data_IF_404055294084
#
_entry.id   IF_404055294084
#
_cell.length_a   1.000
_cell.length_b   1.000
_cell.length_c   1.000
_cell.angle_alpha   90.00
_cell.angle_beta   90.00
_cell.angle_gamma   90.00
#
_symmetry.space_group_name_H-M   'P 1'
#
loop_
_entity.id
_entity.type
_entity.pdbx_description
1 polymer ?
#
# COMPACT_ATOMS: atom_id res chain seq x y z
N UNK A 1 18.17 -1.77 -24.08
CA UNK A 1 18.34 -0.85 -22.60
C UNK A 1 17.39 -1.43 -22.00
N UNK A 2 17.86 -1.90 -20.53
CA UNK A 2 17.71 -2.84 -19.23
C UNK A 2 17.12 -1.32 -18.34
N UNK A 3 15.58 -2.37 -18.48
CA UNK A 3 14.72 -1.30 -17.60
C UNK A 3 14.91 -1.64 -16.37
N UNK A 4 15.91 -0.60 -15.38
CA UNK A 4 15.70 -0.80 -13.91
C UNK A 4 14.50 -0.36 -13.23
N UNK A 5 13.88 -1.42 -12.84
CA UNK A 5 12.60 -0.68 -12.34
C UNK A 5 13.72 -0.54 -10.63
N UNK A 6 13.24 0.74 -10.66
CA UNK A 6 14.18 1.06 -9.00
C UNK A 6 12.81 0.41 -7.99
N UNK A 7 14.14 0.08 -7.20
CA UNK A 7 13.53 -0.17 -5.74
C UNK A 7 12.41 1.02 -4.67
N UNK A 8 10.71 0.58 -4.61
CA UNK A 8 9.94 1.54 -5.04
C UNK A 8 10.61 2.70 -3.59
N UNK A 9 10.31 3.57 -4.21
CA UNK A 9 11.59 4.70 -4.12
C UNK A 9 10.97 5.67 -2.68
N UNK A 10 10.13 4.74 -2.03
CA UNK A 10 9.35 5.64 -0.99
C UNK A 10 9.47 4.71 0.51
N UNK A 11 10.02 5.48 1.77
CA UNK A 11 9.27 4.77 2.82
C UNK A 11 8.15 4.45 3.19
N UNK A 12 7.27 5.54 2.88
CA UNK A 12 5.72 4.92 3.28
C UNK A 12 4.80 5.13 1.55
N UNK A 13 3.56 4.76 1.92
CA UNK A 13 2.41 5.46 1.30
C UNK A 13 1.07 5.45 1.53
N UNK A 14 0.78 6.65 1.71
CA UNK A 14 -0.49 7.03 2.42
C UNK A 14 -1.98 7.00 1.46
N UNK A 15 -2.69 6.58 1.49
CA UNK A 15 -4.09 7.32 1.15
C UNK A 15 -4.47 8.31 2.00
N UNK A 16 -4.84 9.19 0.93
CA UNK A 16 -6.16 10.38 1.54
C UNK A 16 -7.30 9.72 2.04
N UNK A 17 -7.99 10.30 3.20
CA UNK A 17 -9.40 9.77 3.61
C UNK A 17 -9.83 11.24 4.16
N UNK A 18 -11.18 11.23 4.41
CA UNK A 18 -11.97 11.92 4.58
C UNK A 18 -13.32 11.63 5.62
N UNK A 19 -13.04 12.31 6.90
CA UNK A 19 -14.62 12.21 7.77
C UNK A 19 -15.13 13.29 8.45
N UNK A 20 -16.44 13.30 8.26
CA UNK A 20 -17.41 14.55 8.17
C UNK A 20 -17.36 15.45 9.52
N UNK A 21 -16.66 14.76 10.69
CA UNK A 21 -16.69 15.21 12.12
C UNK A 21 -15.36 14.39 12.79
N UNK A 22 -15.17 15.13 14.02
CA UNK A 22 -13.97 14.22 14.49
C UNK A 22 -14.30 13.24 15.12
N UNK A 23 -13.45 11.94 15.44
CA UNK A 23 -14.29 10.86 15.60
C UNK A 23 -12.90 10.17 15.93
N UNK A 24 -13.33 9.19 16.82
CA UNK A 24 -12.19 7.39 17.12
C UNK A 24 -12.08 6.97 16.12
N UNK A 25 -11.28 6.65 15.69
CA UNK A 25 -10.67 6.14 14.31
C UNK A 25 -10.61 4.08 15.11
N UNK A 26 -11.22 3.49 15.08
CA UNK A 26 -12.15 1.82 15.63
C UNK A 26 -10.83 0.85 15.03
N UNK A 27 -10.97 1.24 13.55
CA UNK A 27 -10.21 -0.05 12.50
C UNK A 27 -9.99 0.67 11.80
N UNK A 28 -8.83 0.07 10.54
CA UNK A 28 -8.46 0.01 9.29
C UNK A 28 -8.30 -0.71 8.80
N UNK A 29 -9.27 -1.29 7.46
CA UNK A 29 -8.87 -2.65 6.49
C UNK A 29 -8.22 -2.30 5.50
N UNK A 30 -7.25 -2.67 4.74
CA UNK A 30 -6.37 -2.49 3.91
C UNK A 30 -6.99 -4.04 2.97
N UNK A 31 -7.31 -4.04 1.94
CA UNK A 31 -7.18 -4.64 1.06
C UNK A 31 -5.80 -5.20 0.32
N UNK A 32 -5.44 -6.77 0.14
CA UNK A 32 -4.31 -7.15 -0.06
C UNK A 32 -4.73 -7.35 -1.41
N UNK A 33 -3.16 -7.24 -2.42
CA UNK A 33 -3.20 -6.80 -3.90
C UNK A 33 -2.82 -8.42 -4.23
N UNK A 34 -3.87 -8.91 -4.75
CA UNK A 34 -3.33 -10.03 -5.93
C UNK A 34 -3.17 -9.32 -7.24
N UNK A 35 -1.86 -8.92 -7.57
CA UNK A 35 -1.08 -8.80 -8.67
C UNK A 35 -1.24 -9.84 -10.06
N UNK A 36 -2.41 -9.64 -10.20
CA UNK A 36 -2.72 -10.48 -11.51
C UNK A 36 -1.85 -9.40 -12.54
N UNK A 37 -0.10 -9.59 -12.65
CA UNK A 37 0.26 -9.04 -13.39
C UNK A 37 0.74 -9.93 -14.34
N UNK A 38 -0.26 -10.64 -15.01
CA UNK A 38 -0.28 -11.01 -16.86
C UNK A 38 -2.17 -10.73 -17.25
N UNK A 39 -1.64 -9.75 -17.95
CA UNK A 39 -2.33 -9.34 -19.58
C UNK A 39 -2.43 -10.71 -20.28
N UNK A 40 -1.46 -11.51 -20.16
CA UNK A 40 -0.79 -12.53 -20.83
C UNK A 40 -1.81 -13.91 -20.51
N UNK A 41 -2.12 -13.70 -18.65
CA UNK A 41 -3.27 -14.71 -18.19
C UNK A 41 -4.61 -14.89 -18.51
N UNK A 42 -4.92 -13.51 -18.30
CA UNK A 42 -6.57 -13.26 -18.47
C UNK A 42 -6.68 -13.35 -20.34
N UNK A 43 -5.35 -13.36 -21.27
CA UNK A 43 -5.73 -13.70 -22.84
C UNK A 43 -5.47 -14.50 -23.11
N UNK A 44 -5.01 -15.51 -22.60
CA UNK A 44 -4.79 -16.72 -22.77
C UNK A 44 -5.36 -18.44 -21.54
N UNK A 45 -6.51 -18.45 -21.17
CA UNK A 45 -7.03 -19.08 -20.15
C UNK A 45 -7.05 -20.60 -20.41
N UNK A 46 -5.98 -21.05 -21.52
CA UNK A 46 -5.87 -22.54 -21.95
C UNK A 46 -4.59 -23.21 -21.32
N UNK A 47 -3.97 -22.43 -20.63
CA UNK A 47 -2.04 -22.86 -20.12
C UNK A 47 -2.67 -22.46 -18.56
N UNK A 48 -3.21 -23.69 -17.90
CA UNK A 48 -3.64 -23.47 -16.44
C UNK A 48 -2.42 -23.60 -15.39
N UNK A 49 -1.02 -23.96 -15.64
CA UNK A 49 -0.30 -24.14 -14.87
C UNK A 49 1.30 -24.09 -14.82
N UNK A 50 1.93 -22.93 -15.58
CA UNK A 50 3.47 -22.95 -15.81
C UNK A 50 3.36 -21.39 -14.49
N UNK A 51 4.27 -21.68 -13.24
CA UNK A 51 4.45 -20.94 -12.29
C UNK A 51 2.92 -20.20 -11.32
N UNK A 52 2.55 -20.38 -11.06
CA UNK A 52 1.33 -20.97 -9.88
C UNK A 52 2.55 -21.19 -8.68
N UNK A 53 3.57 -20.81 -8.27
CA UNK A 53 4.81 -20.47 -7.03
C UNK A 53 3.73 -19.70 -6.15
N UNK A 54 3.10 -20.23 -5.54
CA UNK A 54 2.13 -20.04 -4.00
C UNK A 54 2.09 -18.23 -3.95
N UNK A 55 1.37 -17.71 -4.74
CA UNK A 55 0.60 -16.19 -4.16
C UNK A 55 0.69 -15.99 -2.44
N UNK A 56 0.38 -17.19 -2.21
CA UNK A 56 -0.02 -17.64 -0.38
C UNK A 56 1.02 -17.79 0.06
N UNK A 57 2.26 -18.00 -0.04
CA UNK A 57 3.90 -17.76 0.69
C UNK A 57 4.44 -16.70 0.66
N UNK A 58 3.62 -15.60 -0.48
CA UNK A 58 4.56 -14.40 -0.70
C UNK A 58 3.79 -12.72 0.23
N UNK A 59 3.05 -13.83 0.74
CA UNK A 59 2.57 -12.47 1.93
C UNK A 59 2.78 -12.30 3.07
N UNK A 60 3.10 -13.69 3.68
CA UNK A 60 3.56 -13.58 5.42
C UNK A 60 4.51 -11.84 5.65
N UNK A 61 4.24 -10.90 5.63
CA UNK A 61 5.18 -9.82 5.69
C UNK A 61 4.66 -8.79 7.50
N UNK A 62 5.76 -7.84 7.71
CA UNK A 62 5.20 -7.31 8.67
C UNK A 62 5.34 -5.19 7.86
N UNK A 63 4.59 -4.69 8.32
CA UNK A 63 4.55 -3.36 8.42
C UNK A 63 3.97 -2.61 9.36
N UNK A 64 4.49 -1.61 8.87
CA UNK A 64 3.76 -0.46 10.13
C UNK A 64 2.83 0.04 9.82
N UNK A 65 1.38 0.63 10.06
CA UNK A 65 0.52 1.17 9.82
C UNK A 65 0.92 2.87 10.73
N UNK A 66 1.07 4.55 9.78
CA UNK A 66 0.77 4.71 10.24
C UNK A 66 -0.39 6.30 9.90
N UNK A 67 -0.98 6.84 11.07
CA UNK A 67 -1.90 7.63 10.43
C UNK A 67 -2.05 9.25 10.90
N UNK A 68 -1.98 10.62 9.78
CA UNK A 68 -1.44 11.63 9.63
C UNK A 68 -2.91 12.26 9.83
N UNK A 69 -3.00 13.89 10.47
CA UNK A 69 -3.56 14.37 9.86
C UNK A 69 -3.31 15.66 9.04
N UNK A 70 -4.08 15.83 8.11
CA UNK A 70 -3.93 16.71 7.32
C UNK A 70 -3.61 17.94 7.12
N UNK A 71 -2.48 18.79 6.79
CA UNK A 71 -1.76 19.85 6.35
C UNK A 71 -3.07 20.90 5.86
N UNK A 72 -3.07 22.09 6.89
CA UNK A 72 -4.77 22.31 5.75
C UNK A 72 -4.51 23.74 4.96
N UNK A 73 -3.22 23.92 5.13
CA UNK A 73 -2.61 24.76 3.62
C UNK A 73 -2.03 24.25 2.49
N UNK A 74 -1.28 22.80 2.19
CA UNK A 74 -0.78 22.06 1.53
C UNK A 74 -1.76 20.60 1.41
N UNK A 75 -2.24 20.64 1.71
CA UNK A 75 -3.64 19.37 1.92
C UNK A 75 -2.41 17.83 2.15
N UNK A 76 -1.29 17.95 2.09
CA UNK A 76 -0.62 16.54 2.35
C UNK A 76 -0.31 16.17 3.95
N UNK A 77 -0.37 15.30 4.32
CA UNK A 77 0.25 14.65 5.56
C UNK A 77 1.29 15.37 6.89
N UNK A 78 0.73 15.51 7.75
CA UNK A 78 1.60 16.51 8.62
C UNK A 78 2.23 15.99 9.82
N UNK A 79 1.21 15.40 10.90
CA UNK A 79 1.51 14.91 11.89
C UNK A 79 0.74 13.66 12.29
N UNK A 80 1.70 12.64 12.67
CA UNK A 80 1.33 11.21 13.25
C UNK A 80 0.28 11.57 14.35
N UNK A 81 -0.87 10.91 14.18
CA UNK A 81 -1.78 10.88 14.69
C UNK A 81 -2.01 9.81 16.23
N UNK A 82 -0.37 9.19 15.85
CA UNK A 82 -0.47 8.01 17.04
C UNK A 82 1.09 7.53 16.89
N UNK A 83 1.16 7.61 18.31
CA UNK A 83 2.43 7.75 19.22
C UNK A 83 3.29 6.61 19.73
N UNK A 84 1.94 5.55 19.16
CA UNK A 84 2.27 4.00 19.25
C UNK A 84 2.58 3.53 17.94
N UNK A 85 3.53 2.80 17.84
CA UNK A 85 4.30 1.61 16.55
C UNK A 85 2.94 0.68 16.29
N UNK A 86 1.70 0.67 15.45
CA UNK A 86 1.18 -0.10 15.03
C UNK A 86 1.41 -1.11 13.82
N UNK A 87 2.31 -2.30 14.50
CA UNK A 87 3.44 -3.55 13.85
C UNK A 87 1.98 -4.68 13.61
N UNK A 88 1.94 -4.42 12.20
CA UNK A 88 1.06 -5.42 11.08
C UNK A 88 1.92 -6.42 10.63
N UNK A 89 1.73 -7.93 11.74
CA UNK A 89 2.40 -9.19 11.25
C UNK A 89 1.24 -9.96 10.66
N UNK A 90 2.30 -11.19 10.36
CA UNK A 90 1.70 -12.50 9.70
C UNK A 90 0.19 -12.53 9.06
N UNK A 91 -0.19 -11.72 8.46
CA UNK A 91 -1.21 -12.23 7.40
C UNK A 91 -0.99 -13.08 6.56
N UNK A 92 -2.19 -14.03 6.07
CA UNK A 92 -2.63 -14.96 5.35
C UNK A 92 -3.87 -14.61 4.06
N UNK A 93 -4.31 -12.97 4.79
CA UNK A 93 -5.50 -13.16 3.95
C UNK A 93 -5.69 -11.60 3.24
N UNK A 94 -6.69 -11.99 2.19
CA UNK A 94 -6.93 -11.10 1.39
C UNK A 94 -7.62 -9.85 1.40
N UNK A 95 -7.58 -9.77 2.89
CA UNK A 95 -8.33 -8.51 3.45
C UNK A 95 -7.48 -8.13 4.82
N UNK A 96 -6.66 -7.16 4.85
CA UNK A 96 -6.17 -7.36 6.24
C UNK A 96 -6.83 -6.27 7.46
N UNK A 97 -7.50 -6.48 8.25
CA UNK A 97 -8.80 -5.20 9.15
C UNK A 97 -7.59 -5.47 10.62
N UNK A 98 -7.24 -4.16 10.63
CA UNK A 98 -6.64 -4.14 12.31
C UNK A 98 -7.62 -3.34 12.95
N UNK A 99 -7.82 -4.25 14.09
CA UNK A 99 -7.73 -3.36 15.44
C UNK A 99 -7.25 -2.31 15.76
N UNK A 100 -7.63 -0.89 15.84
CA UNK A 100 -7.06 0.10 16.78
C UNK A 100 -7.89 0.67 17.79
N UNK A 101 -9.03 0.52 18.30
CA UNK A 101 -9.88 0.76 19.25
C UNK A 101 -8.76 1.26 20.89
N UNK A 102 -7.76 0.33 20.74
CA UNK A 102 -6.56 0.58 21.94
C UNK A 102 -6.14 1.59 21.89
N UNK A 103 -5.61 1.98 20.66
CA UNK A 103 -4.72 3.14 20.49
C UNK A 103 -5.16 4.51 20.76
N UNK A 104 -6.78 4.48 20.80
CA UNK A 104 -7.36 5.71 21.04
C UNK A 104 -7.23 6.95 20.61
N UNK A 105 -6.95 6.64 18.88
CA UNK A 105 -6.53 7.68 17.85
C UNK A 105 -7.75 8.63 17.39
N UNK A 106 -7.61 9.36 17.58
CA UNK A 106 -8.54 10.58 17.15
C UNK A 106 -8.52 11.45 15.86
N UNK A 107 -8.96 11.40 14.86
CA UNK A 107 -9.00 12.02 13.95
C UNK A 107 -9.91 13.18 13.33
N UNK A 108 -9.51 14.10 13.32
CA UNK A 108 -10.10 15.61 12.69
C UNK A 108 -10.91 15.78 12.12
N UNK A 109 -11.93 16.37 11.89
CA UNK A 109 -12.97 16.92 11.07
C UNK A 109 -12.03 16.82 9.82
N UNK A 110 -12.52 16.50 8.57
CA UNK A 110 -11.93 17.08 7.16
C UNK A 110 -10.84 15.72 6.77
N UNK A 111 -9.71 15.80 6.18
CA UNK A 111 -8.88 15.08 5.59
C UNK A 111 -7.75 14.74 6.29
N UNK A 112 -7.55 13.24 6.48
CA UNK A 112 -6.39 12.53 7.35
C UNK A 112 -5.75 11.06 6.23
N UNK A 113 -5.16 10.75 6.58
CA UNK A 113 -3.74 9.87 6.08
C UNK A 113 -3.89 8.56 6.95
N UNK A 114 -3.99 7.18 5.95
CA UNK A 114 -3.00 6.24 6.69
C UNK A 114 -2.30 5.64 5.60
N UNK A 115 -1.04 5.61 6.43
CA UNK A 115 -0.04 4.96 5.70
C UNK A 115 0.53 4.02 5.59
N UNK A 116 1.08 3.31 4.73
CA UNK A 116 1.88 1.85 5.00
C UNK A 116 3.10 2.17 5.11
N UNK A 117 4.10 1.86 6.23
CA UNK A 117 5.19 2.31 5.94
C UNK A 117 5.94 0.66 6.01
N UNK A 118 6.90 0.73 5.19
CA UNK A 118 7.58 -0.87 5.31
C UNK A 118 8.76 -0.81 5.77
N UNK A 119 8.56 -1.82 6.50
CA UNK A 119 9.49 -2.59 7.31
C UNK A 119 10.74 -3.06 6.61
N UNK A 120 12.25 -2.88 6.18
CA UNK A 120 13.14 -3.13 5.26
C UNK A 120 14.15 -4.29 5.73
N UNK A 121 13.33 -5.42 6.28
CA UNK A 121 14.31 -6.49 6.56
C UNK A 121 14.50 -7.52 5.49
N UNK A 122 15.33 -8.35 5.74
CA UNK A 122 15.28 -9.96 5.24
C UNK A 122 14.00 -10.74 4.55
N UNK A 123 13.61 -11.09 6.00
CA UNK A 123 11.80 -11.15 6.26
C UNK A 123 11.41 -11.22 5.22
N UNK A 124 11.26 -9.40 5.02
CA UNK A 124 10.06 -8.69 3.83
C UNK A 124 10.73 -8.45 2.48
N UNK A 125 12.12 -9.06 2.08
CA UNK A 125 12.79 -8.43 0.94
C UNK A 125 12.05 -9.79 0.21
N UNK A 126 11.62 -9.15 -1.34
CA UNK A 126 11.35 -10.04 -1.99
C UNK A 126 12.37 -10.49 -3.55
N UNK A 127 12.76 -11.39 -4.17
CA UNK A 127 13.58 -11.28 -5.16
C UNK A 127 12.81 -11.72 -6.46
N UNK A 128 12.61 -10.95 -6.86
CA UNK A 128 11.53 -11.45 -8.41
C UNK A 128 13.04 -11.40 -9.46
N UNK A 129 13.11 -12.65 -10.08
CA UNK A 129 13.77 -13.16 -11.00
C UNK A 129 12.88 -13.24 -12.84
N UNK A 130 13.13 -11.89 -13.11
CA UNK A 130 12.28 -12.14 -14.67
C UNK A 130 13.33 -12.63 -15.75
N UNK A 131 12.65 -13.24 -16.27
CA UNK A 131 13.49 -14.31 -17.41
C UNK A 131 12.12 -14.51 -18.46
N UNK A 132 12.93 -13.19 -19.48
CA UNK A 132 12.32 -12.76 -20.78
C UNK A 132 13.35 -13.48 -21.95
N UNK A 133 12.97 -14.08 -23.02
CA UNK A 133 13.72 -15.03 -23.82
C UNK A 133 15.04 -14.00 -24.37
N UNK A 134 14.84 -12.60 -24.18
CA UNK A 134 16.27 -11.93 -24.81
C UNK A 134 16.75 -11.31 -23.22
N UNK A 135 16.64 -11.02 -22.10
CA UNK A 135 16.49 -9.93 -21.25
C UNK A 135 16.33 -11.09 -19.89
N UNK A 136 17.65 -11.43 -18.87
CA UNK A 136 17.41 -11.96 -17.38
C UNK A 136 17.47 -10.62 -16.51
N UNK A 137 17.09 -9.87 -15.94
CA UNK A 137 16.88 -9.40 -14.43
C UNK A 137 16.11 -9.66 -13.61
N UNK A 138 16.91 -9.27 -12.48
CA UNK A 138 16.60 -9.21 -10.63
C UNK A 138 16.25 -8.19 -10.48
N UNK A 139 14.59 -8.00 -10.11
CA UNK A 139 14.29 -7.54 -9.61
C UNK A 139 14.08 -7.64 -7.89
N UNK A 140 14.70 -6.72 -6.71
CA UNK A 140 14.55 -6.61 -5.27
C UNK A 140 13.64 -5.80 -4.66
N UNK A 141 12.37 -6.62 -4.22
CA UNK A 141 11.72 -5.46 -3.87
C UNK A 141 11.06 -5.92 -2.23
N UNK A 142 10.34 -5.12 -1.44
CA UNK A 142 10.00 -4.80 0.28
C UNK A 142 8.75 -5.69 0.08
N UNK A 143 8.07 -6.03 0.94
CA UNK A 143 6.76 -6.27 1.32
C UNK A 143 6.61 -5.50 1.81
N UNK A 144 4.57 -4.96 2.28
CA UNK A 144 3.50 -5.42 1.56
C UNK A 144 3.64 -5.25 0.03
N UNK A 145 3.42 -5.68 -1.04
CA UNK A 145 2.97 -5.50 -2.04
C UNK A 145 1.56 -4.38 -2.20
N UNK A 146 2.05 -3.65 -2.56
CA UNK A 146 0.92 -1.99 -2.63
C UNK A 146 0.39 -2.31 -3.94
N UNK A 147 -0.84 -2.42 -4.37
CA UNK A 147 -1.28 -1.67 -5.54
C UNK A 147 -2.51 -1.90 -5.52
N UNK A 148 -3.34 -1.23 -6.55
CA UNK A 148 -4.32 -0.58 -6.82
C UNK A 148 -5.46 -0.74 -7.39
N UNK A 149 -6.46 0.34 -6.47
CA UNK A 149 -7.87 -0.20 -7.13
C UNK A 149 -8.34 -0.28 -8.63
N UNK A 150 -8.68 -1.63 -8.99
CA UNK A 150 -9.98 -1.60 -10.53
C UNK A 150 -10.63 -0.46 -10.74
N UNK A 151 -10.88 0.19 -9.69
CA UNK A 151 -11.43 1.41 -10.52
C UNK A 151 -11.09 2.43 -11.03
N UNK A 152 -12.07 3.04 -12.49
CA UNK A 152 -11.30 4.26 -13.01
C UNK A 152 -11.60 4.88 -12.24
N UNK A 153 -11.01 6.30 -11.86
CA UNK A 153 -11.08 7.36 -11.31
C UNK A 153 -10.28 8.55 -12.06
N UNK A 154 -10.73 9.90 -11.46
CA UNK A 154 -9.82 11.01 -12.56
C UNK A 154 -8.61 11.77 -11.55
N UNK A 155 -8.10 11.26 -10.05
CA UNK A 155 -7.29 11.25 -9.58
C UNK A 155 -7.11 10.36 -8.37
N UNK A 156 -5.46 9.87 -8.61
CA UNK A 156 -5.23 9.37 -7.36
C UNK A 156 -5.17 9.99 -5.68
N UNK A 157 -5.91 9.74 -5.07
CA UNK A 157 -5.48 9.72 -3.71
C UNK A 157 -4.62 9.68 -2.63
N UNK A 158 -3.47 9.46 -3.15
CA UNK A 158 -1.92 8.33 -2.82
C UNK A 158 -0.88 9.32 -2.56
N UNK A 159 -0.16 9.20 -1.91
CA UNK A 159 1.23 10.04 -1.60
C UNK A 159 2.22 9.06 -1.22
N UNK A 160 3.57 9.44 -1.66
CA UNK A 160 4.58 8.67 -1.21
C UNK A 160 5.74 9.58 -0.52
N UNK A 161 5.89 8.62 0.81
CA UNK A 161 6.75 9.79 1.48
C UNK A 161 8.39 9.13 0.65
N UNK A 162 9.12 10.30 0.33
CA UNK A 162 10.55 9.78 -0.48
C UNK A 162 11.37 9.74 1.12
N UNK A 163 12.79 9.52 0.52
CA UNK A 163 13.75 8.84 1.86
C UNK A 163 14.22 10.42 1.78
N UNK A 164 13.64 11.61 1.40
CA UNK A 164 14.30 12.81 1.84
C UNK A 164 12.82 13.85 2.86
N UNK A 165 12.18 12.90 3.21
CA UNK A 165 11.13 13.07 4.13
C UNK A 165 9.78 14.28 3.53
N UNK A 166 9.98 14.27 2.35
CA UNK A 166 8.96 14.90 1.24
C UNK A 166 7.74 13.83 0.58
N UNK A 167 6.71 14.71 1.11
CA UNK A 167 5.31 13.85 0.26
C UNK A 167 5.43 14.56 -0.87
N UNK A 168 5.06 13.52 -1.80
CA UNK A 168 4.57 13.66 -3.05
C UNK A 168 3.79 12.87 -3.76
N UNK A 169 2.58 13.05 -4.48
CA UNK A 169 1.18 12.72 -5.31
C UNK A 169 2.29 11.79 -5.93
N UNK A 170 1.60 10.50 -5.85
CA UNK A 170 2.23 9.04 -6.73
C UNK A 170 1.12 8.98 -7.92
N UNK A 171 1.65 9.80 -9.23
CA UNK A 171 0.95 9.96 -9.91
C UNK A 171 1.43 8.90 -11.38
N UNK A 172 2.19 8.41 -11.35
CA UNK A 172 2.91 6.92 -12.14
C UNK A 172 1.80 6.19 -12.02
N UNK A 173 0.72 5.56 -11.36
CA UNK A 173 0.02 4.90 -11.52
C UNK A 173 -1.47 4.78 -12.39
N UNK A 174 -1.04 3.14 -13.17
CA UNK A 174 -2.17 3.29 -14.36
C UNK A 174 -3.20 4.04 -13.83
N UNK A 175 -4.45 5.22 -15.26
CA UNK A 175 -4.80 6.07 -15.22
C UNK A 175 -6.25 5.19 -15.01
N UNK A 176 -6.22 3.76 -15.09
CA UNK A 176 -7.37 2.76 -14.93
C UNK A 176 -7.48 2.72 -13.15
N UNK A 177 -7.09 2.98 -12.62
CA UNK A 177 -7.01 2.62 -11.09
C UNK A 177 -7.04 4.03 -10.27
N UNK A 178 -7.88 3.92 -8.97
CA UNK A 178 -7.92 5.02 -8.35
C UNK A 178 -7.67 5.44 -7.06
N UNK A 179 -7.33 4.35 -6.24
CA UNK A 179 -6.96 4.37 -4.50
C UNK A 179 -6.04 2.90 -4.34
N UNK A 180 -5.40 3.07 -3.10
CA UNK A 180 -5.12 2.06 -2.26
C UNK A 180 -6.36 1.24 -1.74
N UNK A 181 -6.60 0.05 -1.91
CA UNK A 181 -7.57 -0.48 -1.07
C UNK A 181 -7.88 -0.10 0.65
N UNK A 182 -7.52 1.04 0.92
CA UNK A 182 -7.55 1.01 2.87
C UNK A 182 -9.20 1.61 2.70
N UNK A 183 -9.58 1.11 3.80
CA UNK A 183 -10.98 2.02 4.54
C UNK A 183 -10.52 2.16 5.85
N UNK A 184 -11.17 2.88 6.26
CA UNK A 184 -11.92 3.15 7.84
C UNK A 184 -13.27 2.97 8.48
N UNK A 185 -13.05 2.37 9.38
CA UNK A 185 -14.14 2.52 10.64
C UNK A 185 -14.35 3.91 11.93
N UNK A 186 -14.67 4.35 11.65
CA UNK A 186 -14.73 5.79 12.92
C UNK A 186 -15.86 5.44 13.66
N UNK A 187 -16.32 5.91 14.91
CA UNK A 187 -16.73 6.21 16.13
C UNK A 187 -16.97 7.68 16.04
N UNK A 188 -18.04 8.47 16.02
CA UNK A 188 -18.25 9.95 16.42
C UNK A 188 -19.30 10.00 17.18
#
# INVERSE_FOLDING_TARGET
>A
MSYQLQPFAFLQVAQKLNTIAEGMLNSITLGQLVFLNDKWVLENPRYPDSRSHSYLSMQQCSFKLRIYSADTHTGLPKEDLCNEIIEVKNFNNRNITVNLKQYKIMVPKGDFFVAVEWIRNDENMSKTTYNDESIAFNITSYRPFIGISTNEGPKLNVYGLTFFDKWEPLDNLSPDFTDLTISAEISY
#
